data_IF_291449740000
#
_entry.id   IF_291449740000
#
_cell.length_a   1.000
_cell.length_b   1.000
_cell.length_c   1.000
_cell.angle_alpha   90.00
_cell.angle_beta   90.00
_cell.angle_gamma   90.00
#
_symmetry.space_group_name_H-M   'P 1'
#
loop_
_entity.id
_entity.type
_entity.pdbx_description
1 polymer ?
#
# COMPACT_ATOMS: atom_id res chain seq x y z
N UNK A 1 -16.70 2.34 12.78
CA UNK A 1 -16.08 3.62 13.41
C UNK A 1 -14.77 3.85 12.90
N UNK A 2 -14.71 5.40 12.18
CA UNK A 2 -13.01 5.36 11.66
C UNK A 2 -12.41 5.53 12.79
N UNK A 3 -11.01 4.87 13.13
CA UNK A 3 -10.24 5.25 14.04
C UNK A 3 -9.07 6.17 13.19
N UNK A 4 -8.49 6.73 14.10
CA UNK A 4 -7.79 8.10 13.41
C UNK A 4 -6.38 8.15 14.16
N UNK A 5 -4.67 7.80 13.59
CA UNK A 5 -4.03 8.12 14.00
C UNK A 5 -2.68 8.57 13.69
N UNK A 6 -2.40 10.03 14.18
CA UNK A 6 -1.60 10.73 13.59
C UNK A 6 -0.21 10.04 13.92
N UNK A 7 0.78 9.89 12.94
CA UNK A 7 2.51 9.46 13.02
C UNK A 7 3.75 10.39 12.31
N UNK A 8 4.82 10.19 13.24
CA UNK A 8 5.58 10.96 12.35
C UNK A 8 6.58 10.37 11.47
N UNK A 9 6.57 9.91 11.02
CA UNK A 9 7.95 8.98 10.04
C UNK A 9 8.62 10.07 8.82
N UNK A 10 9.66 10.05 9.46
CA UNK A 10 10.28 11.89 9.56
C UNK A 10 9.02 12.89 9.05
N UNK A 11 8.31 12.57 7.88
CA UNK A 11 7.09 13.89 7.77
C UNK A 11 6.14 12.89 8.39
N UNK A 12 4.99 13.84 9.29
CA UNK A 12 3.57 14.09 9.57
C UNK A 12 3.08 13.41 8.44
N UNK A 13 1.93 12.26 8.73
CA UNK A 13 1.34 11.29 8.18
C UNK A 13 -0.32 10.66 8.97
N UNK A 14 -1.13 10.48 8.09
CA UNK A 14 -2.58 9.96 8.94
C UNK A 14 -3.01 9.00 8.57
N UNK A 15 -2.65 8.24 9.38
CA UNK A 15 -3.26 6.79 9.12
C UNK A 15 -4.72 6.20 9.97
N UNK A 16 -5.62 5.78 9.08
CA UNK A 16 -6.97 5.73 9.51
C UNK A 16 -7.27 4.25 9.04
N UNK A 17 -8.24 3.65 10.27
CA UNK A 17 -8.69 2.21 9.66
C UNK A 17 -9.97 2.21 10.31
N UNK A 18 -11.36 1.89 9.33
CA UNK A 18 -12.72 1.94 9.48
C UNK A 18 -12.75 0.36 10.15
N UNK A 19 -12.92 0.40 11.22
CA UNK A 19 -12.58 -0.86 12.50
C UNK A 19 -13.97 -1.20 12.47
N UNK A 20 -15.46 -0.93 11.76
CA UNK A 20 -16.38 -1.91 11.87
C UNK A 20 -16.51 -2.84 10.47
N UNK A 21 -16.09 -1.96 9.28
CA UNK A 21 -15.66 -2.54 7.73
C UNK A 21 -14.49 -3.94 8.00
N UNK A 22 -13.26 -3.08 8.00
CA UNK A 22 -12.36 -4.12 9.24
C UNK A 22 -12.68 -5.44 9.50
N UNK A 23 -13.84 -5.59 10.48
CA UNK A 23 -14.39 -6.52 11.72
C UNK A 23 -15.16 -7.64 10.66
N UNK A 24 -15.77 -6.47 9.34
CA UNK A 24 -17.02 -7.21 9.25
C UNK A 24 -16.05 -8.33 7.64
N UNK A 25 -15.30 -7.45 6.90
CA UNK A 25 -14.53 -7.46 5.38
C UNK A 25 -13.26 -8.71 5.38
N UNK A 26 -12.77 -8.77 6.87
CA UNK A 26 -11.32 -8.88 6.81
C UNK A 26 -11.13 -10.66 7.69
N UNK A 27 -10.32 -11.48 7.29
CA UNK A 27 -9.66 -12.19 7.87
C UNK A 27 -9.06 -11.58 9.13
N UNK A 28 -9.44 -12.46 10.54
CA UNK A 28 -8.89 -12.09 12.30
C UNK A 28 -7.12 -11.33 11.94
N UNK A 29 -6.37 -11.82 11.22
CA UNK A 29 -4.84 -11.66 10.82
C UNK A 29 -4.32 -10.64 10.73
N UNK A 30 -5.57 -10.14 9.09
CA UNK A 30 -5.39 -8.38 9.00
C UNK A 30 -5.97 -7.74 9.85
N UNK A 31 -6.95 -7.78 10.52
CA UNK A 31 -7.63 -6.87 11.55
C UNK A 31 -6.75 -6.53 12.66
N UNK A 32 -6.32 -7.81 13.29
CA UNK A 32 -4.99 -7.40 14.33
C UNK A 32 -3.82 -7.09 14.22
N UNK A 33 -3.98 -7.11 12.28
CA UNK A 33 -2.17 -6.33 12.17
C UNK A 33 -2.46 -4.97 12.24
N UNK A 34 -4.01 -4.36 11.56
CA UNK A 34 -4.36 -3.05 11.70
C UNK A 34 -4.94 -1.87 12.56
N UNK A 35 -5.25 -3.13 13.73
CA UNK A 35 -5.86 -2.36 14.77
C UNK A 35 -4.45 -2.02 15.45
N UNK A 36 -3.61 -3.17 15.73
CA UNK A 36 -1.97 -2.89 16.60
C UNK A 36 -1.19 -1.77 15.67
N UNK A 37 -1.53 -2.04 14.66
CA UNK A 37 -0.59 -0.44 13.68
C UNK A 37 -0.97 1.21 14.53
N UNK A 38 -2.44 0.85 15.08
CA UNK A 38 -3.21 2.24 15.49
C UNK A 38 -2.07 2.62 17.04
N UNK A 39 -1.78 1.12 18.01
CA UNK A 39 -1.91 1.45 18.78
C UNK A 39 -0.51 1.58 19.41
N UNK A 40 0.75 0.24 18.60
CA UNK A 40 1.88 0.10 18.92
C UNK A 40 2.76 -0.01 17.32
N UNK A 41 2.82 1.04 16.56
CA UNK A 41 3.39 0.84 15.41
C UNK A 41 4.73 1.02 16.18
N UNK A 42 5.85 0.21 15.08
CA UNK A 42 7.20 0.49 15.26
C UNK A 42 7.90 1.41 14.68
N UNK A 43 7.46 2.66 15.73
CA UNK A 43 8.28 3.97 15.03
C UNK A 43 9.45 3.89 14.25
N UNK A 44 10.54 3.45 14.98
CA UNK A 44 11.85 3.25 14.53
C UNK A 44 12.13 2.86 13.39
N UNK A 45 11.54 2.01 12.56
CA UNK A 45 11.35 0.83 11.64
C UNK A 45 10.97 1.88 10.44
N UNK A 46 10.92 3.01 10.72
CA UNK A 46 10.46 4.08 9.49
C UNK A 46 11.57 4.96 9.50
N UNK A 47 12.17 5.31 10.04
CA UNK A 47 13.14 6.98 10.52
C UNK A 47 14.74 6.49 9.31
N UNK A 48 14.95 5.22 9.34
CA UNK A 48 15.89 4.96 8.04
C UNK A 48 16.16 3.62 7.60
N UNK A 49 16.70 3.39 6.64
CA UNK A 49 16.59 2.30 5.43
C UNK A 49 15.63 3.04 4.41
N UNK A 50 15.78 1.98 3.09
CA UNK A 50 15.18 2.32 1.66
C UNK A 50 13.58 2.11 1.69
N UNK A 51 13.09 3.16 1.27
CA UNK A 51 11.31 3.52 1.58
C UNK A 51 11.19 2.69 0.24
N UNK A 52 10.16 1.88 0.19
CA UNK A 52 9.44 1.39 -1.14
C UNK A 52 8.89 2.27 -2.33
N UNK A 53 8.23 2.99 -1.96
CA UNK A 53 8.04 4.49 -3.23
C UNK A 53 8.92 4.99 -3.34
N UNK A 54 10.42 4.70 -2.78
CA UNK A 54 11.80 5.40 -3.67
C UNK A 54 12.60 4.58 -4.32
N UNK A 55 11.77 3.26 -4.71
CA UNK A 55 12.62 2.17 -5.34
C UNK A 55 12.55 2.09 -7.14
N UNK A 56 13.39 2.98 -7.38
CA UNK A 56 13.64 2.81 -8.88
C UNK A 56 13.78 1.59 -9.81
N UNK A 57 13.48 0.73 -9.40
CA UNK A 57 13.48 -0.60 -9.95
C UNK A 57 11.87 -1.02 -10.50
N UNK A 58 11.91 -1.24 -11.71
CA UNK A 58 10.42 -2.19 -12.41
C UNK A 58 10.47 -3.60 -11.70
N UNK A 59 9.20 -3.55 -11.62
CA UNK A 59 8.94 -5.32 -11.38
C UNK A 59 8.32 -5.86 -12.93
N UNK A 60 9.22 -6.97 -12.96
CA UNK A 60 8.81 -7.77 -13.87
C UNK A 60 6.64 -8.50 -13.92
N UNK A 61 6.19 -7.66 -13.23
CA UNK A 61 4.56 -7.47 -13.06
C UNK A 61 4.22 -6.63 -14.63
N UNK A 62 2.81 -7.44 -15.17
CA UNK A 62 2.48 -6.87 -16.40
C UNK A 62 1.08 -5.94 -16.21
N UNK A 63 0.97 -4.92 -15.78
CA UNK A 63 -0.25 -4.80 -15.05
C UNK A 63 -0.94 -4.29 -16.38
N UNK A 64 -2.50 -5.14 -15.81
CA UNK A 64 -3.61 -4.86 -16.66
C UNK A 64 -3.90 -3.47 -16.88
N UNK A 65 -4.30 -2.25 -17.99
CA UNK A 65 -5.04 -1.06 -17.39
C UNK A 65 -6.05 -1.68 -17.78
N UNK A 66 -6.87 -0.41 -17.08
CA UNK A 66 -8.46 -0.74 -16.55
C UNK A 66 -9.22 0.81 -16.66
N UNK A 67 -9.88 1.21 -17.53
CA UNK A 67 -10.61 2.37 -17.86
C UNK A 67 -11.39 2.58 -17.25
N UNK A 68 -11.30 3.96 -15.86
CA UNK A 68 -12.86 3.79 -15.33
C UNK A 68 -13.48 3.50 -14.50
N UNK A 69 -12.39 2.54 -13.53
CA UNK A 69 -13.09 1.66 -13.08
C UNK A 69 -14.16 2.42 -11.40
N UNK A 70 -14.32 1.90 -10.07
CA UNK A 70 -14.51 2.51 -9.12
C UNK A 70 -13.79 3.13 -8.33
N UNK A 71 -12.72 2.57 -8.51
CA UNK A 71 -11.41 3.83 -8.04
C UNK A 71 -11.24 5.33 -8.52
N UNK A 72 -11.17 4.86 -9.71
CA UNK A 72 -10.84 6.06 -10.70
C UNK A 72 -11.91 7.14 -10.66
N UNK A 73 -13.03 6.55 -10.54
CA UNK A 73 -14.53 7.40 -9.96
C UNK A 73 -14.11 7.86 -8.38
N UNK A 74 -13.87 7.35 -7.77
CA UNK A 74 -13.62 7.60 -5.95
C UNK A 74 -12.23 8.72 -6.07
N UNK A 75 -11.20 8.77 -6.95
CA UNK A 75 -10.00 9.79 -7.09
C UNK A 75 -10.95 10.97 -7.47
N UNK A 76 -11.56 11.17 -8.75
CA UNK A 76 -12.35 12.31 -8.97
C UNK A 76 -12.95 12.65 -8.34
N UNK A 77 -13.69 12.08 -7.54
CA UNK A 77 -15.08 12.74 -6.57
C UNK A 77 -13.57 13.22 -5.52
N UNK A 78 -12.85 12.60 -4.63
CA UNK A 78 -12.21 12.81 -3.60
C UNK A 78 -11.15 14.20 -3.73
N UNK A 79 -10.66 14.42 -5.23
CA UNK A 79 -10.11 15.38 -5.71
C UNK A 79 -11.14 16.92 -6.25
N UNK A 80 -12.15 16.58 -6.71
CA UNK A 80 -12.80 17.27 -6.20
C UNK A 80 -13.13 17.80 -5.03
N UNK A 81 -13.05 17.10 -3.84
CA UNK A 81 -14.14 17.35 -2.35
C UNK A 81 -12.91 18.22 -1.85
N UNK A 82 -11.81 18.41 -1.68
CA UNK A 82 -10.48 19.14 -1.53
C UNK A 82 -10.78 19.64 -0.13
N UNK A 83 -10.94 18.25 0.83
CA UNK A 83 -10.67 18.65 2.39
C UNK A 83 -9.53 18.67 2.75
N UNK A 84 -8.51 18.28 2.29
CA UNK A 84 -7.21 18.15 2.67
C UNK A 84 -6.06 19.09 1.24
N UNK A 85 -5.25 19.24 2.33
CA UNK A 85 -4.00 20.70 1.42
C UNK A 85 -3.21 19.62 0.15
N UNK A 86 -3.57 18.12 -0.21
CA UNK A 86 -2.64 17.46 -1.06
C UNK A 86 -3.98 16.63 -1.76
N UNK A 87 -3.68 16.63 -3.40
CA UNK A 87 -4.56 15.23 -3.86
C UNK A 87 -4.62 14.28 -3.39
N UNK A 88 -3.52 13.57 -2.34
CA UNK A 88 -3.25 12.13 -2.03
C UNK A 88 -4.21 12.07 -0.98
N UNK A 89 -4.00 13.42 0.20
CA UNK A 89 -4.45 13.03 1.35
C UNK A 89 -6.38 13.35 0.94
N UNK A 90 -6.89 14.16 0.13
CA UNK A 90 -7.89 14.20 -0.26
C UNK A 90 -8.41 12.88 -1.02
N UNK A 91 -7.91 12.05 -1.96
CA UNK A 91 -8.30 11.00 -2.81
C UNK A 91 -8.65 9.81 -1.08
N UNK A 92 -7.66 9.80 -0.68
CA UNK A 92 -7.32 8.90 0.89
C UNK A 92 -8.26 9.11 1.77
N UNK A 93 -8.57 10.26 2.41
CA UNK A 93 -9.75 10.61 3.17
C UNK A 93 -11.22 10.47 2.22
N UNK A 94 -11.64 10.70 1.22
CA UNK A 94 -12.57 10.41 0.34
C UNK A 94 -13.39 9.07 0.59
N UNK A 95 -12.12 8.28 0.24
CA UNK A 95 -12.15 6.53 -0.07
C UNK A 95 -12.13 6.38 1.29
N UNK A 96 -11.38 6.74 2.36
CA UNK A 96 -12.38 5.66 3.43
C UNK A 96 -13.69 6.15 4.12
N UNK A 97 -14.01 7.63 3.93
CA UNK A 97 -15.36 8.08 3.95
C UNK A 97 -16.34 7.28 3.66
N UNK A 98 -16.50 7.03 2.46
CA UNK A 98 -17.18 7.19 1.86
C UNK A 98 -17.49 6.01 0.72
N UNK A 99 -16.08 5.03 0.54
CA UNK A 99 -16.57 4.09 -0.03
C UNK A 99 -16.66 2.46 1.00
N UNK A 100 -17.27 1.73 0.54
CA UNK A 100 -17.70 0.83 1.87
C UNK A 100 -16.87 -0.61 1.35
N UNK A 101 -15.71 -0.47 0.74
CA UNK A 101 -15.18 -1.11 0.29
C UNK A 101 -13.55 -1.19 0.86
N UNK A 102 -12.96 0.44 1.19
CA UNK A 102 -12.33 0.76 2.00
C UNK A 102 -11.90 1.01 3.29
N UNK A 103 -11.13 0.45 3.79
CA UNK A 103 -11.10 -0.33 5.22
C UNK A 103 -9.79 0.11 6.00
N UNK A 104 -8.48 0.96 4.87
CA UNK A 104 -7.48 1.54 5.61
C UNK A 104 -6.80 2.55 4.81
N UNK A 105 -6.44 3.89 5.26
CA UNK A 105 -5.69 4.02 4.45
C UNK A 105 -4.03 4.82 5.14
N UNK A 106 -3.08 4.58 4.64
CA UNK A 106 -1.73 5.06 5.07
C UNK A 106 -1.10 4.30 6.37
N UNK A 107 -1.42 3.05 5.92
CA UNK A 107 -0.85 1.53 6.51
C UNK A 107 0.15 1.53 6.44
N UNK A 108 0.81 1.96 7.70
CA UNK A 108 2.17 1.75 7.84
C UNK A 108 2.83 -0.04 7.86
N UNK A 109 3.85 0.01 6.81
CA UNK A 109 4.60 -1.60 7.11
C UNK A 109 6.12 -1.42 7.35
N UNK A 110 6.76 -2.61 7.24
CA UNK A 110 8.15 -2.67 7.09
C UNK A 110 8.60 -4.12 6.99
N UNK A 111 9.82 -4.30 6.78
CA UNK A 111 10.56 -5.53 6.45
C UNK A 111 11.57 -5.35 7.15
N UNK A 112 11.83 -6.29 8.02
CA UNK A 112 13.64 -5.88 8.85
C UNK A 112 14.51 -6.16 7.79
N UNK A 113 15.85 -6.26 8.02
CA UNK A 113 17.12 -6.48 7.10
C UNK A 113 17.35 -7.54 7.40
N UNK A 114 17.32 -8.41 8.23
CA UNK A 114 17.35 -9.76 8.30
C UNK A 114 16.02 -10.92 7.90
N UNK A 115 15.26 -10.03 7.48
CA UNK A 115 14.39 -10.72 7.21
C UNK A 115 14.58 -10.53 5.42
N UNK A 116 15.69 -10.01 4.59
CA UNK A 116 15.70 -9.53 3.44
C UNK A 116 15.81 -11.17 2.74
N UNK A 117 16.55 -11.67 3.28
CA UNK A 117 16.86 -13.14 2.80
C UNK A 117 16.12 -13.98 2.39
N UNK A 118 14.63 -13.78 3.06
CA UNK A 118 13.62 -14.46 2.65
C UNK A 118 13.20 -14.32 1.15
N UNK A 119 13.59 -13.25 1.25
CA UNK A 119 13.04 -12.68 -0.40
C UNK A 119 14.21 -12.06 -1.11
N UNK A 120 14.92 -12.93 -0.60
CA UNK A 120 16.43 -12.67 -1.62
C UNK A 120 16.82 -10.77 -1.89
N UNK A 121 16.57 -10.22 -1.12
CA UNK A 121 16.63 -8.39 -1.35
C UNK A 121 17.47 -8.30 -0.90
N UNK A 122 18.65 -7.40 -1.15
CA UNK A 122 19.64 -6.32 -1.28
C UNK A 122 19.09 -4.89 -1.00
N UNK A 123 19.37 -4.15 -0.38
CA UNK A 123 19.69 -3.32 -0.81
C UNK A 123 20.87 -2.15 -0.08
N UNK A 124 21.38 -1.07 -1.13
CA UNK A 124 22.39 -0.73 -0.54
C UNK A 124 22.58 0.27 0.64
N UNK A 125 21.59 0.69 1.09
CA UNK A 125 20.91 1.38 2.24
C UNK A 125 20.81 0.32 3.33
N UNK A 126 21.45 0.76 4.65
CA UNK A 126 21.08 -0.54 6.01
C UNK A 126 19.70 0.08 6.58
N UNK A 127 19.49 -0.94 7.31
CA UNK A 127 18.22 -0.33 8.18
C UNK A 127 16.85 -1.28 6.69
N UNK A 128 15.70 -1.46 7.77
CA UNK A 128 14.64 -1.82 7.48
C UNK A 128 14.17 -1.44 5.95
N UNK A 129 13.57 -1.89 5.34
CA UNK A 129 12.22 -1.35 4.27
C UNK A 129 11.33 -1.51 4.65
N UNK A 130 10.67 0.10 4.19
CA UNK A 130 9.28 1.12 5.38
C UNK A 130 8.73 1.16 3.98
N UNK A 131 7.38 1.44 4.21
CA UNK A 131 6.55 2.43 3.27
C UNK A 131 5.35 2.93 4.45
N UNK A 132 3.95 3.22 3.56
CA UNK A 132 2.76 3.59 3.76
C UNK A 132 1.88 3.19 2.65
N UNK A 133 0.89 1.93 2.90
CA UNK A 133 -0.24 1.98 1.78
C UNK A 133 -0.64 2.83 2.01
N UNK A 134 -0.94 3.58 0.33
CA UNK A 134 -1.93 4.98 0.64
C UNK A 134 -3.81 4.12 0.86
N UNK A 135 -4.41 3.37 0.17
CA UNK A 135 -5.20 2.42 0.25
C UNK A 135 -5.15 0.97 0.70
N UNK A 136 -6.18 0.04 1.61
CA UNK A 136 -6.43 -0.79 1.73
C UNK A 136 -8.02 -0.88 0.90
N UNK A 137 -8.02 -1.64 0.31
CA UNK A 137 -9.61 -2.12 -0.06
C UNK A 137 -9.83 -3.85 -0.03
N UNK A 138 -10.99 -4.10 0.39
CA UNK A 138 -11.55 -5.24 -0.16
C UNK A 138 -12.63 -5.49 -0.90
N UNK A 139 -12.49 -5.93 -2.52
CA UNK A 139 -13.25 -6.14 -2.99
C UNK A 139 -12.65 -7.87 -3.44
N UNK A 140 -14.26 -8.38 -4.31
CA UNK A 140 -13.99 -10.08 -4.82
C UNK A 140 -13.24 -10.71 -3.91
N UNK A 141 -13.54 -10.52 -2.83
CA UNK A 141 -12.97 -11.61 -1.39
C UNK A 141 -11.52 -11.56 -1.65
N UNK A 142 -11.01 -10.60 -2.01
CA UNK A 142 -9.82 -10.43 -2.05
C UNK A 142 -8.89 -9.07 -1.26
N UNK A 143 -8.00 -8.77 -1.37
CA UNK A 143 -6.97 -7.72 -0.04
C UNK A 143 -6.77 -6.84 -0.81
N UNK A 144 -7.02 -6.04 -1.68
CA UNK A 144 -6.40 -5.20 -2.72
C UNK A 144 -5.65 -3.81 -1.97
N UNK A 145 -4.23 -3.73 -2.42
CA UNK A 145 -3.18 -2.71 -2.39
C UNK A 145 -3.06 -1.90 -3.33
N UNK A 146 -3.73 -0.60 -2.95
CA UNK A 146 -3.89 0.49 -4.09
C UNK A 146 -2.89 2.01 -3.42
N UNK A 147 -2.63 1.99 -4.64
CA UNK A 147 -1.67 3.53 -4.67
C UNK A 147 -1.72 4.72 -4.95
N UNK A 148 -2.28 6.12 -5.31
CA UNK A 148 -2.88 6.64 -5.79
C UNK A 148 -1.59 7.84 -6.28
N UNK A 149 -1.56 7.46 -8.16
CA UNK A 149 -0.66 8.29 -8.11
C UNK A 149 -0.93 9.48 -9.89
N UNK A 150 -1.17 11.00 -9.09
CA UNK A 150 -1.35 11.36 -10.29
C UNK A 150 -0.65 11.37 -11.67
N UNK A 151 -1.70 11.26 -12.53
CA UNK A 151 -0.82 11.01 -13.74
C UNK A 151 -0.12 9.29 -13.82
N UNK A 152 -1.24 8.52 -13.73
CA UNK A 152 -1.01 6.58 -13.31
C UNK A 152 -0.01 6.16 -14.36
N UNK A 153 -0.14 6.70 -15.47
CA UNK A 153 0.12 6.24 -17.04
C UNK A 153 1.16 6.44 -17.60
N UNK A 154 2.04 7.55 -16.48
CA UNK A 154 3.52 8.02 -16.81
C UNK A 154 3.88 7.65 -15.19
N UNK A 155 3.70 6.57 -14.83
CA UNK A 155 4.52 5.92 -13.56
C UNK A 155 5.03 4.76 -14.07
N UNK A 156 6.17 4.70 -13.55
CA UNK A 156 7.43 3.91 -14.10
C UNK A 156 7.79 2.20 -13.15
N UNK A 157 7.49 3.07 -11.78
CA UNK A 157 8.01 1.95 -11.11
C UNK A 157 7.18 1.78 -9.38
N UNK A 158 5.79 2.25 -9.98
CA UNK A 158 4.61 2.00 -8.83
C UNK A 158 4.25 0.35 -8.93
N UNK A 159 3.96 -0.11 -9.82
CA UNK A 159 4.22 -1.36 -9.63
C UNK A 159 4.70 -2.33 -8.60
N UNK A 160 6.22 -1.89 -8.48
CA UNK A 160 7.48 -1.75 -7.83
C UNK A 160 6.69 -2.04 -6.06
N UNK A 161 6.66 -0.88 -5.93
CA UNK A 161 6.06 -0.73 -5.06
C UNK A 161 4.73 -0.82 -4.18
N UNK A 162 3.68 -0.77 -5.18
CA UNK A 162 2.36 -1.79 -4.81
C UNK A 162 2.75 -3.13 -4.53
N UNK A 163 4.07 -3.76 -5.31
CA UNK A 163 4.11 -5.19 -5.03
C UNK A 163 4.56 -5.50 -3.84
N UNK A 164 5.94 -4.82 -3.37
CA UNK A 164 6.50 -4.54 -2.12
C UNK A 164 5.70 -4.77 -1.15
N UNK A 165 4.69 -3.62 -0.87
CA UNK A 165 4.17 -3.69 0.33
C UNK A 165 3.05 -5.09 -0.02
N UNK A 166 2.55 -5.58 -0.73
CA UNK A 166 1.83 -6.82 -0.91
C UNK A 166 2.46 -7.88 -0.01
N UNK A 167 3.65 -7.78 -0.83
CA UNK A 167 4.51 -8.87 -0.27
C UNK A 167 4.81 -8.55 1.34
N UNK A 168 5.21 -7.45 1.47
CA UNK A 168 5.63 -7.04 3.20
C UNK A 168 4.06 -7.54 3.73
N UNK A 169 3.14 -7.14 3.44
CA UNK A 169 1.72 -7.30 4.61
C UNK A 169 1.40 -8.87 4.31
N UNK A 170 1.57 -9.17 3.45
CA UNK A 170 1.47 -10.85 3.33
C UNK A 170 2.40 -11.55 4.63
N UNK A 171 3.87 -10.99 4.56
CA UNK A 171 4.76 -11.92 5.73
C UNK A 171 4.10 -11.35 6.97
N UNK A 172 3.88 -9.94 7.25
CA UNK A 172 3.48 -9.45 8.44
C UNK A 172 2.28 -10.31 8.71
N UNK A 173 0.83 -10.46 8.22
CA UNK A 173 0.25 -10.64 8.26
C UNK A 173 -0.40 -12.32 7.94
N UNK A 174 0.85 -13.35 7.98
CA UNK A 174 0.98 -14.51 7.36
C UNK A 174 -0.63 -14.91 6.50
N UNK A 175 -0.98 -13.70 6.04
CA UNK A 175 -1.81 -13.92 4.61
C UNK A 175 -1.06 -14.32 3.38
N UNK A 176 -1.69 -15.72 2.80
CA UNK A 176 -1.14 -15.89 1.56
C UNK A 176 -1.25 -14.83 0.52
N UNK A 177 -0.04 -14.72 -0.52
CA UNK A 177 0.45 -13.66 -1.26
C UNK A 177 -0.85 -13.73 -2.21
N UNK A 178 -1.53 -15.05 -2.70
CA UNK A 178 -2.92 -15.39 -3.85
C UNK A 178 -4.00 -14.22 -3.13
N UNK A 179 -4.13 -13.91 -1.72
CA UNK A 179 -5.48 -13.44 -1.55
C UNK A 179 -5.07 -11.73 -1.74
N UNK A 180 -3.71 -11.41 -2.06
CA UNK A 180 -3.86 -9.83 -2.16
C UNK A 180 -4.04 -9.91 -4.25
N UNK A 181 -4.56 -8.38 -4.13
CA UNK A 181 -4.04 -7.73 -5.41
C UNK A 181 -3.52 -6.39 -4.91
N UNK A 182 -3.16 -6.23 -6.37
CA UNK A 182 -2.15 -4.90 -6.66
C UNK A 182 -2.60 -4.27 -7.67
N UNK A 183 -2.50 -2.27 -7.21
CA UNK A 183 -2.91 -1.51 -8.50
C UNK A 183 -2.27 -0.09 -8.08
N UNK A 184 -2.21 0.41 -8.95
CA UNK A 184 -1.81 1.82 -9.03
C UNK A 184 -3.24 2.36 -10.01
N UNK A 185 -3.29 4.52 -9.45
CA UNK A 185 -4.74 4.70 -10.32
C UNK A 185 -4.26 5.97 -10.15
N UNK A 186 -5.10 6.63 -11.29
CA UNK A 186 -5.42 8.02 -11.35
C UNK A 186 -7.07 7.79 -11.22
N UNK A 187 -7.49 9.63 -11.75
CA UNK A 187 -8.74 9.53 -12.04
C UNK A 187 -9.49 9.06 -13.04
N UNK A 188 -8.34 8.53 -13.88
CA UNK A 188 -9.07 8.19 -15.40
C UNK A 188 -8.90 6.85 -15.92
N UNK A 189 -7.29 6.38 -14.95
CA UNK A 189 -6.79 5.08 -15.20
C UNK A 189 -6.33 4.08 -14.23
N UNK A 190 -6.85 3.08 -14.02
CA UNK A 190 -6.23 2.26 -13.34
C UNK A 190 -5.44 1.18 -13.60
N UNK A 191 -4.24 0.36 -12.98
CA UNK A 191 -3.61 -0.45 -13.67
C UNK A 191 -3.17 -1.82 -12.48
N UNK A 192 -3.72 -2.96 -12.75
CA UNK A 192 -4.11 -3.92 -12.05
C UNK A 192 -3.30 -5.23 -11.83
N UNK A 193 -2.77 -6.11 -10.98
CA UNK A 193 -1.87 -6.95 -11.33
C UNK A 193 -2.07 -8.40 -9.80
N UNK A 194 -2.37 -9.42 -10.40
CA UNK A 194 -1.85 -10.04 -8.87
C UNK A 194 -0.41 -10.19 -9.02
N UNK A 195 -0.09 -9.89 -7.61
CA UNK A 195 1.47 -9.94 -7.08
C UNK A 195 2.07 -11.49 -7.34
N UNK A 196 2.91 -11.37 -7.15
CA UNK A 196 3.96 -12.80 -7.39
C UNK A 196 5.52 -12.44 -6.76
N UNK A 197 6.28 -13.50 -6.35
CA UNK A 197 7.58 -13.09 -5.62
C UNK A 197 7.87 -13.25 -6.66
N UNK A 198 8.31 -14.12 -7.86
CA UNK A 198 8.72 -14.09 -9.06
C UNK A 198 9.65 -12.21 -9.96
N UNK A 199 8.30 -11.34 -9.55
CA UNK A 199 8.44 -10.60 -10.13
C UNK A 199 9.63 -9.21 -9.30
N UNK A 200 9.94 -9.60 -8.09
CA UNK A 200 11.28 -8.71 -7.51
C UNK A 200 12.26 -9.28 -7.66
N UNK A 201 12.46 -10.15 -8.95
CA UNK A 201 13.99 -10.65 -9.72
C UNK A 201 14.58 -9.61 -9.79
N UNK A 202 13.96 -8.38 -10.79
CA UNK A 202 14.81 -6.98 -11.08
C UNK A 202 16.09 -6.63 -9.71
N UNK A 203 15.18 -6.60 -8.65
CA UNK A 203 15.99 -6.04 -7.21
C UNK A 203 16.82 -7.16 -6.84
N UNK A 204 16.89 -8.39 -6.85
CA UNK A 204 17.62 -9.85 -6.90
C UNK A 204 19.34 -9.66 -7.96
N UNK A 205 19.06 -8.95 -8.55
CA UNK A 205 20.08 -8.47 -9.96
C UNK A 205 20.92 -7.28 -10.26
N UNK A 206 20.23 -6.36 -9.49
CA UNK A 206 20.78 -5.34 -9.30
C UNK A 206 21.91 -4.76 -8.86
N UNK A 207 22.56 -6.13 -7.78
CA UNK A 207 23.62 -5.93 -6.78
C UNK A 207 24.79 -6.76 -7.20
N UNK A 208 24.66 -6.88 -8.07
CA UNK A 208 25.93 -8.38 -8.40
C UNK A 208 26.78 -7.01 -9.63
#
# INVERSE_FOLDING_TARGET
MIKYTEFKHPWPYHYYVDMEKTHLLTPKKLQNYLVEMGSNCPHDKFLTGPRSSALKVKSLAKPIEVQSNDVCRLAAEGLEWGMQGTAHGNVQLHMIKTDPKTIGVEVPLWLDEDEFDEFGLKFSEPGPISGHIDVIRIEDDKIWIWDFKPKAAKEKYADMQVLMYALILSHRTQIPLEEFRCGYFDQFTSYVFEPKKEFIEPLLNKNK
#
